data_IF_035669009297
#
_entry.id   IF_035669009297
#
_cell.length_a   1.000
_cell.length_b   1.000
_cell.length_c   1.000
_cell.angle_alpha   90.00
_cell.angle_beta   90.00
_cell.angle_gamma   90.00
#
_symmetry.space_group_name_H-M   'P 1'
#
loop_
_entity.id
_entity.type
_entity.pdbx_description
1 polymer ?
#
# COMPACT_ATOMS: atom_id res chain seq x y z
N UNK A 1 0.43 -24.58 12.18
CA UNK A 1 -0.31 -23.75 11.05
C UNK A 1 -0.28 -22.39 11.33
N UNK A 2 1.02 -21.67 10.64
CA UNK A 2 1.06 -20.65 10.78
C UNK A 2 0.60 -19.54 10.28
N UNK A 3 -0.43 -19.28 10.62
CA UNK A 3 -1.35 -17.99 9.81
C UNK A 3 -0.59 -16.45 9.59
N UNK A 4 -0.40 -16.63 8.17
CA UNK A 4 -0.50 -15.47 7.53
C UNK A 4 -0.61 -14.26 7.90
N UNK A 5 -0.20 -13.74 8.69
CA UNK A 5 -0.96 -12.14 8.84
C UNK A 5 -0.48 -11.24 8.10
N UNK A 6 -1.37 -11.46 6.91
CA UNK A 6 -1.34 -10.48 6.12
C UNK A 6 -1.46 -8.55 6.25
N UNK A 7 -0.30 -7.64 6.57
CA UNK A 7 0.06 -6.79 7.10
C UNK A 7 -1.53 -5.88 6.08
N UNK A 8 -1.27 -4.40 6.61
CA UNK A 8 -1.78 -3.85 5.56
C UNK A 8 -1.48 -3.62 3.83
N UNK A 9 -2.81 -3.60 3.21
CA UNK A 9 -2.71 -3.45 2.03
C UNK A 9 -3.92 -2.88 0.86
N UNK A 10 -3.16 -2.08 0.05
CA UNK A 10 -4.24 -1.37 -0.83
C UNK A 10 -4.07 -2.25 -2.58
N UNK A 11 -5.18 -3.15 -3.00
CA UNK A 11 -5.73 -3.17 -4.01
C UNK A 11 -4.28 -4.75 -4.20
N UNK A 12 -3.78 -5.33 -3.59
CA UNK A 12 -2.81 -6.56 -3.77
C UNK A 12 -1.10 -5.67 -2.94
N UNK A 13 -0.77 -4.72 -2.75
CA UNK A 13 0.50 -3.75 -3.05
C UNK A 13 0.35 -3.95 -0.60
N UNK A 14 1.07 -4.67 -0.54
CA UNK A 14 1.80 -3.73 0.93
C UNK A 14 1.87 -2.47 1.14
N UNK A 15 1.32 -1.76 2.33
CA UNK A 15 1.57 -0.48 2.46
C UNK A 15 2.36 -0.68 3.92
N UNK A 16 2.86 -1.77 4.48
CA UNK A 16 3.80 -1.73 5.80
C UNK A 16 4.52 -3.15 5.36
N UNK A 17 5.34 -2.96 6.23
CA UNK A 17 5.98 -4.86 6.64
C UNK A 17 5.37 -5.29 7.47
N UNK A 18 5.55 -6.60 7.36
CA UNK A 18 4.86 -7.39 8.61
C UNK A 18 5.19 -7.15 9.84
N UNK A 19 6.36 -6.33 10.38
CA UNK A 19 6.83 -6.36 11.70
C UNK A 19 6.66 -4.38 11.38
N UNK A 20 6.37 -3.79 10.92
CA UNK A 20 5.88 -2.15 11.15
C UNK A 20 4.59 -1.48 11.83
N UNK A 21 5.03 -1.10 12.75
CA UNK A 21 3.54 -0.38 13.18
C UNK A 21 3.85 1.01 12.92
N UNK A 22 2.49 1.73 12.07
CA UNK A 22 2.52 2.41 11.68
C UNK A 22 0.92 3.09 12.56
N UNK A 23 1.05 4.13 12.88
CA UNK A 23 0.12 5.00 13.45
C UNK A 23 -0.87 5.06 11.91
N UNK A 24 -2.66 5.29 12.51
CA UNK A 24 -3.38 5.59 11.46
C UNK A 24 -3.31 6.61 10.56
N UNK A 25 -2.24 7.92 10.99
CA UNK A 25 -2.00 8.91 9.91
C UNK A 25 -1.06 8.58 8.91
N UNK A 26 0.15 7.97 9.53
CA UNK A 26 1.32 7.30 8.57
C UNK A 26 0.50 6.07 7.24
N UNK A 27 -0.56 5.35 8.20
CA UNK A 27 -0.61 4.71 7.43
C UNK A 27 -2.14 5.42 6.25
N UNK A 28 -3.04 6.01 6.91
CA UNK A 28 -3.54 6.74 5.80
C UNK A 28 -2.85 7.91 4.40
N UNK A 29 -1.35 8.05 4.90
CA UNK A 29 -0.98 8.97 4.18
C UNK A 29 -0.14 7.89 2.70
N UNK A 30 -0.13 6.68 3.51
CA UNK A 30 0.72 5.41 2.70
C UNK A 30 -0.70 4.77 1.37
N UNK A 31 -1.69 4.64 2.36
CA UNK A 31 -3.13 4.23 1.17
C UNK A 31 -3.04 5.30 0.01
N UNK A 32 -3.31 6.20 0.40
CA UNK A 32 -3.63 7.53 -0.31
C UNK A 32 -2.44 7.99 -1.51
N UNK A 33 -1.26 7.32 -1.15
CA UNK A 33 -0.20 7.89 -1.71
C UNK A 33 -0.01 6.90 -3.03
N UNK A 34 -0.17 5.06 -2.77
CA UNK A 34 -1.02 3.66 -3.40
C UNK A 34 -1.82 4.51 -4.23
N UNK A 35 -3.08 4.75 -4.14
CA UNK A 35 -4.08 4.92 -4.81
C UNK A 35 -3.55 6.11 -5.82
N UNK A 36 -3.35 6.96 -5.15
CA UNK A 36 -2.82 7.98 -6.23
C UNK A 36 -1.25 7.51 -7.37
N UNK A 37 -0.80 6.77 -7.27
CA UNK A 37 0.52 6.20 -8.09
C UNK A 37 -0.23 5.03 -8.75
N UNK A 38 -1.56 4.24 -8.48
CA UNK A 38 -2.11 3.12 -9.00
C UNK A 38 -3.23 4.22 -10.32
N UNK A 39 -3.56 5.10 -9.94
CA UNK A 39 -4.39 5.75 -10.67
C UNK A 39 -3.55 6.49 -11.77
N UNK A 40 -2.43 7.37 -11.44
CA UNK A 40 -1.23 7.96 -12.21
C UNK A 40 -0.82 6.67 -13.65
N UNK A 41 -0.24 5.25 -12.76
CA UNK A 41 -0.09 4.18 -13.95
C UNK A 41 -1.38 4.37 -14.77
N UNK A 42 -2.71 4.05 -14.47
CA UNK A 42 -3.78 3.67 -14.76
C UNK A 42 -4.02 4.40 -15.93
N UNK A 43 -3.52 6.06 -15.78
CA UNK A 43 -4.11 6.73 -16.64
C UNK A 43 -2.28 7.02 -17.37
N UNK A 44 -1.70 6.08 -17.67
CA UNK A 44 -0.52 6.67 -18.35
C UNK A 44 0.19 7.95 -18.16
N UNK A 45 0.52 8.06 -16.88
CA UNK A 45 1.19 9.20 -16.18
C UNK A 45 2.53 9.13 -15.52
N UNK A 46 2.07 7.73 -15.46
CA UNK A 46 3.59 7.15 -14.58
C UNK A 46 3.56 5.72 -15.20
N UNK A 47 5.40 5.22 -15.03
CA UNK A 47 5.48 3.71 -15.55
C UNK A 47 4.85 2.86 -14.34
N UNK A 48 4.43 1.30 -15.09
CA UNK A 48 4.15 0.87 -13.69
C UNK A 48 5.62 -0.31 -13.33
N UNK A 49 6.47 0.25 -13.30
CA UNK A 49 7.97 -0.36 -13.22
C UNK A 49 8.87 0.77 -12.23
#
# INVERSE_FOLDING_TARGET
MTAVSTGPHVNGVALAEAHESLDDEALRQRACAELLRQAAIAAGLLAAD
#
